data_IF_111434615668
#
_entry.id   IF_111434615668
#
_cell.length_a   1.000
_cell.length_b   1.000
_cell.length_c   1.000
_cell.angle_alpha   90.00
_cell.angle_beta   90.00
_cell.angle_gamma   90.00
#
_symmetry.space_group_name_H-M   'P 1'
#
loop_
_entity.id
_entity.type
_entity.pdbx_description
1 polymer ?
#
# COMPACT_ATOMS: atom_id res chain seq x y z
N UNK A 1 0.09 9.60 7.01
CA UNK A 1 0.84 9.40 5.56
C UNK A 1 -0.09 8.55 4.32
N UNK A 2 -0.57 7.49 4.92
CA UNK A 2 -2.08 6.73 3.72
C UNK A 2 -2.88 7.95 3.19
N UNK A 3 -3.44 9.12 3.43
CA UNK A 3 -4.09 9.37 3.15
C UNK A 3 -3.47 10.69 2.01
N UNK A 4 -2.56 11.14 1.96
CA UNK A 4 -1.83 12.07 1.36
C UNK A 4 -0.76 11.27 0.21
N UNK A 5 -0.69 9.89 0.57
CA UNK A 5 0.01 9.04 -0.50
C UNK A 5 -1.23 8.85 -1.41
N UNK A 6 -2.87 8.35 -1.77
CA UNK A 6 -2.96 8.54 -2.38
C UNK A 6 -4.71 9.49 -2.88
N UNK A 7 -3.88 10.80 -2.06
CA UNK A 7 -4.90 11.95 -2.72
C UNK A 7 -6.45 11.98 -2.55
N UNK A 8 -6.96 13.07 -3.00
CA UNK A 8 -8.18 13.43 -2.85
C UNK A 8 -8.99 12.25 -4.10
N UNK A 9 -10.08 11.82 -3.41
CA UNK A 9 -11.23 11.07 -4.08
C UNK A 9 -10.62 9.64 -4.18
N UNK A 10 -9.56 9.66 -3.43
CA UNK A 10 -9.57 7.89 -3.27
C UNK A 10 -10.42 7.33 -2.18
N UNK A 11 -10.94 5.92 -2.17
CA UNK A 11 -11.49 5.28 -2.37
C UNK A 11 -11.01 3.69 -1.47
N UNK A 12 -11.96 3.12 -0.52
CA UNK A 12 -11.48 2.08 0.03
C UNK A 12 -11.07 1.01 -1.22
N UNK A 13 -10.19 0.08 -0.52
CA UNK A 13 -9.95 -0.95 -1.34
C UNK A 13 -11.30 -2.52 -1.41
N UNK A 14 -11.27 -3.22 -2.40
CA UNK A 14 -12.27 -4.13 -2.07
C UNK A 14 -12.67 -4.85 -0.88
N UNK A 15 -11.25 -4.99 -0.35
CA UNK A 15 -11.02 -5.80 0.90
C UNK A 15 -11.05 -4.63 2.18
N UNK A 16 -11.35 -3.61 2.09
CA UNK A 16 -11.71 -2.50 2.99
C UNK A 16 -10.00 -2.51 4.09
N UNK A 17 -8.86 -2.94 3.97
CA UNK A 17 -7.60 -2.58 4.56
C UNK A 17 -7.11 -2.05 3.93
N UNK A 18 -7.38 -0.95 2.86
CA UNK A 18 -6.38 0.34 2.89
C UNK A 18 -7.12 1.12 1.79
N UNK A 19 -6.72 2.03 0.92
CA UNK A 19 -7.44 2.58 -0.32
C UNK A 19 -6.28 2.84 -1.33
N UNK A 20 -7.08 3.39 -2.49
CA UNK A 20 -6.77 2.99 -3.85
C UNK A 20 -7.33 4.83 -4.51
N UNK A 21 -6.40 5.54 -4.82
CA UNK A 21 -6.51 6.77 -5.59
C UNK A 21 -7.26 6.77 -6.52
N UNK A 22 -7.95 7.58 -6.85
CA UNK A 22 -9.33 7.80 -7.77
C UNK A 22 -8.70 7.89 -9.37
N UNK A 23 -7.60 7.88 -9.37
CA UNK A 23 -7.05 7.34 -11.06
C UNK A 23 -6.79 5.86 -11.07
N UNK A 24 -6.75 4.93 -9.75
CA UNK A 24 -5.86 3.87 -9.34
C UNK A 24 -4.31 3.25 -9.53
N UNK A 25 -3.74 4.25 -9.66
CA UNK A 25 -2.24 4.44 -10.17
C UNK A 25 -1.48 4.04 -8.12
N UNK A 26 -2.54 4.58 -7.68
CA UNK A 26 -1.43 4.67 -5.87
C UNK A 26 -2.87 3.60 -4.96
N UNK A 27 -1.90 2.95 -4.17
CA UNK A 27 -2.78 2.44 -3.37
C UNK A 27 -1.73 2.36 -1.88
N UNK A 28 -2.46 2.39 -1.21
CA UNK A 28 -1.71 2.42 0.46
C UNK A 28 -2.73 1.00 1.17
N UNK A 29 -1.87 0.40 1.80
CA UNK A 29 -2.33 -0.74 2.77
C UNK A 29 -2.21 -0.14 4.48
N UNK A 30 -2.88 -0.59 5.01
CA UNK A 30 -3.08 0.36 6.13
C UNK A 30 -2.20 -0.86 7.40
N UNK A 31 -1.41 -0.61 8.51
CA UNK A 31 -0.45 -1.51 8.74
C UNK A 31 -1.27 -2.70 9.47
N UNK A 32 -0.24 -4.01 9.07
CA UNK A 32 -0.86 -5.31 9.28
C UNK A 32 0.68 -6.18 9.74
N UNK A 33 0.50 -6.92 10.53
CA UNK A 33 1.33 -8.18 11.03
C UNK A 33 1.72 -8.82 9.57
N UNK A 34 3.25 -8.81 9.49
CA UNK A 34 3.60 -9.72 9.01
C UNK A 34 4.17 -11.03 9.68
N UNK A 35 3.86 -12.15 10.47
CA UNK A 35 4.47 -12.47 10.93
C UNK A 35 5.58 -13.61 9.92
N UNK A 36 5.60 -13.57 8.92
CA UNK A 36 6.59 -14.28 8.38
C UNK A 36 7.51 -13.70 7.28
N UNK A 37 7.49 -12.66 7.77
CA UNK A 37 8.73 -11.69 7.39
C UNK A 37 10.09 -11.44 8.18
N UNK A 38 11.30 -11.58 7.77
CA UNK A 38 12.35 -11.48 8.75
C UNK A 38 12.76 -10.38 9.54
N UNK A 39 13.05 -10.72 10.68
CA UNK A 39 13.17 -9.16 11.22
C UNK A 39 14.38 -7.93 10.81
N UNK A 40 15.05 -8.72 10.25
CA UNK A 40 16.10 -7.48 9.71
C UNK A 40 15.22 -6.70 8.59
N UNK A 41 14.30 -7.67 7.86
CA UNK A 41 13.48 -6.59 6.87
C UNK A 41 12.17 -5.77 7.60
N UNK A 42 11.69 -6.31 8.45
CA UNK A 42 10.40 -6.06 9.25
C UNK A 42 10.85 -6.12 11.17
N UNK A 43 11.76 -4.78 11.68
CA UNK A 43 12.38 -5.05 13.16
C UNK A 43 11.25 -5.25 13.60
N UNK A 44 9.85 -4.35 13.64
CA UNK A 44 8.90 -3.49 14.14
C UNK A 44 7.78 -4.86 14.51
N UNK A 45 7.85 -5.65 13.39
CA UNK A 45 6.49 -6.85 13.50
C UNK A 45 5.50 -6.64 12.51
N UNK A 46 5.02 -5.37 12.62
CA UNK A 46 3.85 -4.56 11.53
C UNK A 46 4.31 -3.63 10.50
N UNK A 47 4.02 -3.28 9.29
CA UNK A 47 4.39 -2.90 8.40
C UNK A 47 2.84 -2.18 7.31
N UNK A 48 3.03 -0.65 6.76
CA UNK A 48 2.30 -0.50 6.40
C UNK A 48 2.89 -0.14 4.76
N UNK A 49 1.90 -0.41 3.48
CA UNK A 49 2.43 -0.62 2.31
C UNK A 49 1.96 0.28 1.35
N UNK A 50 2.66 0.98 0.35
CA UNK A 50 2.28 2.19 -0.17
C UNK A 50 2.90 1.23 -1.97
N UNK A 51 1.66 1.10 -2.88
CA UNK A 51 1.91 0.52 -4.23
C UNK A 51 1.94 1.49 -5.33
N UNK A 52 2.53 1.38 -6.45
CA UNK A 52 2.56 2.94 -7.91
C UNK A 52 2.26 1.49 -8.69
N UNK A 53 1.24 2.32 -9.61
CA UNK A 53 1.20 1.45 -10.94
C UNK A 53 1.33 2.00 -11.85
N UNK A 54 1.63 1.85 -12.97
CA UNK A 54 1.10 2.45 -14.75
C UNK A 54 0.41 1.52 -14.97
N UNK A 55 -1.09 2.43 -16.07
CA UNK A 55 -1.63 1.52 -16.70
C UNK A 55 -0.87 1.47 -18.27
N UNK A 56 -1.42 0.08 -18.78
CA UNK A 56 -0.63 -0.72 -19.76
C UNK A 56 -2.15 0.36 -20.45
N UNK A 57 -1.83 0.98 -22.16
CA UNK A 57 -2.76 1.44 -22.43
C UNK A 57 -3.52 0.47 -23.57
N UNK A 58 -3.01 -0.48 -23.67
CA UNK A 58 -2.96 -1.03 -24.74
C UNK A 58 -4.31 -2.41 -24.16
N UNK A 59 -3.69 -2.86 -23.14
CA UNK A 59 -4.48 -4.20 -22.13
C UNK A 59 -5.31 -3.72 -21.27
N UNK A 60 -5.25 -2.36 -20.61
CA UNK A 60 -6.07 -1.15 -19.78
C UNK A 60 -5.54 -1.94 -18.14
N UNK A 61 -4.28 -2.73 -18.22
CA UNK A 61 -4.05 -3.51 -17.02
C UNK A 61 -2.91 -2.41 -16.25
N UNK A 62 -2.95 -2.88 -14.90
CA UNK A 62 -2.39 -1.70 -13.94
C UNK A 62 -1.18 -2.38 -13.52
N UNK A 63 0.33 -2.29 -14.02
CA UNK A 63 1.58 -2.57 -13.83
C UNK A 63 2.12 -2.11 -12.71
N UNK A 64 2.69 -2.92 -11.84
CA UNK A 64 3.30 -2.76 -10.32
C UNK A 64 4.69 -2.08 -10.97
N UNK A 65 4.63 -0.77 -10.42
CA UNK A 65 6.03 0.15 -10.76
C UNK A 65 7.04 0.40 -9.16
N UNK A 66 6.15 0.41 -7.97
CA UNK A 66 6.58 0.64 -7.20
C UNK A 66 6.28 -0.28 -5.80
N UNK A 67 6.74 -0.57 -4.29
CA UNK A 67 6.73 -1.32 -3.60
C UNK A 67 7.17 -0.90 -2.18
N UNK A 68 6.97 -0.01 -1.32
CA UNK A 68 7.24 0.99 -0.05
C UNK A 68 6.89 0.18 0.85
N UNK A 69 7.44 -0.42 1.89
CA UNK A 69 6.90 -0.82 2.88
C UNK A 69 7.64 0.04 4.46
N UNK A 70 6.05 0.63 5.06
CA UNK A 70 6.54 1.57 6.36
C UNK A 70 6.73 0.74 7.75
N UNK A 71 7.82 0.38 8.24
CA UNK A 71 7.70 -0.27 9.53
C UNK A 71 6.91 0.67 10.53
N UNK A 72 6.19 -0.03 11.13
CA UNK A 72 5.56 1.24 12.28
C UNK A 72 5.65 0.55 13.70
N UNK A 73 6.52 1.48 14.65
CA UNK A 73 6.50 1.49 16.36
C UNK A 73 5.10 1.48 16.42
N UNK A 74 4.94 0.63 17.45
CA UNK A 74 3.86 0.89 18.34
C UNK A 74 2.48 0.42 18.40
N UNK A 75 2.03 -0.88 17.48
CA UNK A 75 0.86 -1.69 17.35
C UNK A 75 0.83 -2.75 18.11
N UNK A 76 0.65 -2.86 19.55
CA UNK A 76 0.02 -2.94 20.85
C UNK A 76 -0.41 -2.35 21.38
#
# INVERSE_FOLDING_TARGET
MGKIWVGEGARPTSDGTGLVSADGTRIYRSPKEKPNTPGSLNPTGTQANFESYTKNIETGKMDKIGNGHLNILGGK
#
